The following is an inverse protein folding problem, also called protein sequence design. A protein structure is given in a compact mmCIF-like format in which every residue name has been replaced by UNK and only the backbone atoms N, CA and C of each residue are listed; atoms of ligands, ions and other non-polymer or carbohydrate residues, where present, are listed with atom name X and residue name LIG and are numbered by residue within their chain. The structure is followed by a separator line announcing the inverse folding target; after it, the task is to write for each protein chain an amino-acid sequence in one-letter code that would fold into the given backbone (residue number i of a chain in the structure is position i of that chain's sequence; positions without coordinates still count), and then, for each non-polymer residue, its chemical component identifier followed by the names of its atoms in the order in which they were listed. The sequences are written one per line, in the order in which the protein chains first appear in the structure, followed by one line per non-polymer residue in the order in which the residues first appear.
data_IF_384208086039
#
_entry.id   IF_384208086039
#
_cell.length_a   1.000
_cell.length_b   1.000
_cell.length_c   1.000
_cell.angle_alpha   90.00
_cell.angle_beta   90.00
_cell.angle_gamma   90.00
#
_symmetry.space_group_name_H-M   'P 1'
#
loop_
_entity.id
_entity.type
_entity.pdbx_description
1 polymer ?
#
# COMPACT_ATOMS: atom_id res chain seq x y z
N UNK A 1 -0.83 1.51 -3.60
CA UNK A 1 -0.96 1.72 -2.24
C UNK A 1 -0.77 0.33 -1.31
N UNK A 2 0.44 0.87 -0.81
CA UNK A 2 0.55 -0.06 1.00
C UNK A 2 -0.31 -0.19 1.70
N UNK A 3 -0.79 1.48 2.01
CA UNK A 3 -1.46 1.62 2.82
C UNK A 3 -2.98 0.74 3.54
N UNK A 4 -3.32 -0.18 2.06
CA UNK A 4 -4.34 -0.17 1.85
C UNK A 4 -5.17 -1.54 1.23
N UNK A 5 -5.23 -2.80 1.76
CA UNK A 5 -5.85 -3.90 1.13
C UNK A 5 -6.44 -5.09 1.76
N UNK A 6 -6.86 -5.85 1.52
CA UNK A 6 -7.72 -6.80 1.92
C UNK A 6 -8.18 -7.66 1.31
N UNK A 7 -8.68 -8.56 1.78
CA UNK A 7 -9.65 -10.00 1.34
C UNK A 7 -10.14 -10.72 2.42
N UNK A 8 -10.18 -11.89 1.78
CA UNK A 8 -10.35 -13.46 2.50
C UNK A 8 -8.98 -13.32 3.31
N UNK A 9 -9.40 -14.53 4.52
CA UNK A 9 -7.70 -15.08 4.80
C UNK A 9 -7.17 -15.47 4.05
N UNK A 10 -7.70 -16.63 3.61
CA UNK A 10 -6.89 -17.33 2.43
C UNK A 10 -6.21 -16.24 1.71
N UNK A 11 -6.67 -15.66 0.76
CA UNK A 11 -5.86 -14.50 -0.19
C UNK A 11 -4.75 -13.49 0.14
N UNK A 12 -5.61 -13.20 1.48
CA UNK A 12 -4.23 -12.19 2.13
C UNK A 12 -2.59 -12.29 2.97
N UNK A 13 -3.09 -14.33 3.28
CA UNK A 13 -2.14 -14.87 3.32
C UNK A 13 -1.10 -14.97 2.80
N UNK A 14 -1.93 -15.64 1.28
CA UNK A 14 -0.83 -15.91 0.16
C UNK A 14 -0.23 -14.27 -0.06
N UNK A 15 -1.10 -13.29 -0.44
CA UNK A 15 -0.44 -12.01 -0.69
C UNK A 15 0.44 -11.72 0.00
N UNK A 16 0.86 -12.31 1.51
CA UNK A 16 1.34 -11.27 2.42
C UNK A 16 3.11 -12.10 2.46
N UNK A 17 2.23 -13.98 2.49
CA UNK A 17 3.86 -14.76 2.54
C UNK A 17 4.73 -14.29 1.10
N UNK A 18 4.05 -14.20 -0.32
CA UNK A 18 4.76 -14.22 -1.53
C UNK A 18 5.34 -12.70 -0.83
N UNK A 19 5.20 -11.91 -0.75
CA UNK A 19 5.67 -10.11 -0.73
C UNK A 19 6.67 -10.68 -0.03
N UNK A 20 6.35 -11.38 1.29
CA UNK A 20 7.62 -11.41 2.52
C UNK A 20 8.49 -12.21 1.98
N UNK A 21 8.28 -13.15 1.20
CA UNK A 21 9.25 -13.97 1.09
C UNK A 21 10.79 -13.49 -0.47
N UNK A 22 9.55 -12.22 -1.68
CA UNK A 22 10.50 -11.39 -1.97
C UNK A 22 10.88 -10.73 -1.10
N UNK A 23 10.87 -9.88 -0.45
CA UNK A 23 11.50 -9.51 0.60
C UNK A 23 12.95 -9.48 0.98
N UNK A 24 12.88 -11.05 1.15
CA UNK A 24 14.02 -11.91 2.14
C UNK A 24 15.01 -11.50 0.89
N UNK A 25 14.12 -12.28 -0.36
CA UNK A 25 15.11 -12.69 -1.73
C UNK A 25 16.30 -11.35 -1.81
N UNK A 26 15.14 -10.20 -2.08
CA UNK A 26 15.89 -8.97 -2.28
C UNK A 26 17.11 -8.31 -1.21
N UNK A 27 16.68 -8.51 0.07
CA UNK A 27 17.42 -8.52 0.89
C UNK A 27 18.94 -9.31 0.95
N UNK A 28 18.34 -10.67 0.83
CA UNK A 28 19.98 -11.34 0.67
C UNK A 28 20.75 -11.09 -1.37
N UNK A 29 20.17 -10.32 -1.73
CA UNK A 29 20.84 -9.78 -2.67
C UNK A 29 21.45 -8.84 -2.38
N UNK A 30 21.08 -7.75 -1.64
CA UNK A 30 21.54 -6.60 -1.31
C UNK A 30 20.32 -5.81 -1.40
N UNK A 31 19.24 -6.15 -2.07
CA UNK A 31 18.78 -4.58 -2.78
C UNK A 31 17.60 -4.46 -1.82
N UNK A 32 16.70 -3.16 -1.92
CA UNK A 32 15.74 -3.06 -1.73
C UNK A 32 14.74 -2.57 -2.52
N UNK A 33 13.94 -2.79 -2.46
CA UNK A 33 12.75 -2.20 -3.00
C UNK A 33 12.33 -0.30 -2.89
N UNK A 34 12.32 0.65 -3.78
CA UNK A 34 12.24 1.36 -3.83
C UNK A 34 11.14 2.16 -3.32
N UNK A 35 9.95 1.87 -2.71
CA UNK A 35 8.40 1.88 -2.29
C UNK A 35 8.24 0.73 -1.30
N UNK A 36 9.59 0.17 -0.91
CA UNK A 36 9.46 -0.85 0.61
C UNK A 36 8.43 -1.90 -0.42
N UNK A 37 7.33 -2.22 0.82
CA UNK A 37 6.45 -3.36 0.76
C UNK A 37 5.28 -3.11 -0.43
N UNK A 38 5.15 -1.83 -0.46
CA UNK A 38 4.34 -0.92 -1.76
C UNK A 38 4.61 -1.98 -2.95
N UNK A 39 6.28 -2.13 -3.02
CA UNK A 39 6.68 -2.67 -4.34
C UNK A 39 6.48 -3.83 -4.64
N UNK A 40 6.60 -4.47 -3.78
CA UNK A 40 6.40 -6.00 -3.52
C UNK A 40 4.91 -6.33 -3.93
N UNK A 41 3.69 -5.33 -3.04
CA UNK A 41 2.54 -5.28 -2.99
C UNK A 41 1.83 -5.53 -4.75
N UNK A 42 2.26 -4.45 -5.40
CA UNK A 42 2.17 -3.61 -6.59
C UNK A 42 2.47 -4.86 -7.91
N UNK A 43 3.72 -5.76 -7.38
CA UNK A 43 4.05 -6.90 -8.51
C UNK A 43 3.22 -7.89 -8.36
N UNK A 44 3.15 -7.81 -6.75
CA UNK A 44 1.53 -9.56 -6.49
C UNK A 44 -0.05 -8.96 -7.10
N UNK A 45 0.36 -8.26 -7.17
CA UNK A 45 -1.21 -7.67 -7.38
C UNK A 45 -1.31 -7.43 -9.34
N UNK A 46 -0.30 -7.24 -9.72
CA UNK A 46 -0.12 -7.54 -11.65
C UNK A 46 -0.60 -8.94 -12.11
N UNK A 47 0.23 -9.99 -11.33
CA UNK A 47 0.05 -11.23 -11.77
C UNK A 47 -1.23 -11.88 -10.68
N UNK A 48 -1.60 -11.37 -9.82
CA UNK A 48 -2.86 -11.99 -9.41
C UNK A 48 -4.02 -10.45 -8.92
N UNK A 49 -4.67 -10.91 -10.14
CA UNK A 49 -5.99 -9.56 -10.65
C UNK A 49 -6.83 -9.63 -8.74
N UNK A 50 -7.00 -8.61 -8.52
CA UNK A 50 -7.78 -8.38 -6.93
C UNK A 50 -8.96 -8.67 -7.95
N UNK A 51 -9.81 -9.14 -6.74
CA UNK A 51 -11.78 -9.04 -7.46
C UNK A 51 -12.24 -7.61 -7.09
N UNK A 52 -11.96 -6.99 -6.22
CA UNK A 52 -12.37 -5.48 -6.35
C UNK A 52 -10.97 -4.79 -6.26
N UNK A 53 -11.27 -3.20 -6.86
CA UNK A 53 -10.30 -2.12 -6.66
C UNK A 53 -11.05 -1.01 -6.24
N UNK A 54 -10.70 -0.51 -5.13
CA UNK A 54 -11.39 0.87 -4.40
C UNK A 54 -10.94 1.72 -4.87
N UNK A 55 -11.76 2.79 -5.07
CA UNK A 55 -11.32 4.13 -5.57
C UNK A 55 -10.73 5.25 -4.68
N UNK A 56 -9.72 5.80 -5.09
CA UNK A 56 -8.89 7.01 -4.16
C UNK A 56 -9.82 7.58 -2.57
N UNK A 57 -11.06 7.23 -3.01
CA UNK A 57 -12.24 7.23 -1.82
C UNK A 57 -11.70 6.78 -0.42
N UNK A 58 -11.37 5.91 -0.66
CA UNK A 58 -10.69 4.86 0.39
C UNK A 58 -9.52 5.12 0.85
N UNK A 59 -8.84 6.11 0.46
CA UNK A 59 -7.11 6.24 0.77
C UNK A 59 -7.45 7.44 0.51
N UNK A 60 -7.07 8.82 1.04
CA UNK A 60 -7.14 10.22 0.79
C UNK A 60 -5.92 11.12 1.54
N UNK A 61 -5.12 11.90 0.58
CA UNK A 61 -4.27 12.99 2.04
C UNK A 61 -4.80 14.25 0.84
N UNK A 62 -5.82 14.79 1.72
CA UNK A 62 -6.84 15.72 1.66
C UNK A 62 -5.64 17.00 1.70
N UNK A 63 -4.18 17.18 2.52
CA UNK A 63 -4.16 18.32 2.86
C UNK A 63 -3.04 18.32 1.43
N UNK A 64 -2.43 17.24 0.85
CA UNK A 64 -1.60 17.52 -0.01
C UNK A 64 -2.28 17.48 -1.50
N UNK A 65 -3.61 17.01 -1.41
CA UNK A 65 -4.39 16.78 -3.24
C UNK A 65 -5.25 17.42 -3.37
N UNK A 66 -5.98 18.24 -2.18
CA UNK A 66 -7.63 18.98 -2.00
C UNK A 66 -8.12 17.57 -1.81
N UNK A 67 -9.75 18.57 -2.14
CA UNK A 67 -10.63 17.66 -2.58
C UNK A 67 -11.31 17.99 -4.22
N UNK A 68 -11.22 16.81 -4.80
CA UNK A 68 -11.63 17.29 -6.02
C UNK A 68 -12.82 16.97 -6.62
N UNK A 69 -13.40 17.13 -7.76
CA UNK A 69 -15.55 17.10 -7.56
C UNK A 69 -15.49 16.01 -8.34
N UNK A 70 -14.59 15.44 -8.46
CA UNK A 70 -15.14 13.68 -8.89
C UNK A 70 -14.99 12.69 -7.70
N UNK A 71 -14.37 13.08 -6.69
CA UNK A 71 -14.52 12.64 -5.05
C UNK A 71 -16.10 12.88 -4.54
N UNK A 72 -16.80 11.96 -4.50
CA UNK A 72 -18.06 12.27 -3.85
C UNK A 72 -17.82 11.97 -2.51
N UNK A 73 -16.91 11.55 -1.76
CA UNK A 73 -16.41 11.16 -0.03
C UNK A 73 -15.18 10.85 -0.50
N UNK A 74 -14.57 11.55 1.28
CA UNK A 74 -13.67 11.07 1.39
C UNK A 74 -14.09 9.98 3.01
N UNK A 75 -13.49 8.75 2.68
CA UNK A 75 -14.29 7.83 3.47
C UNK A 75 -12.67 7.58 4.22
N UNK A 76 -11.48 7.93 3.87
CA UNK A 76 -10.56 6.96 4.58
C UNK A 76 -9.31 8.30 4.55
N UNK A 77 -9.00 9.01 5.22
CA UNK A 77 -7.82 9.95 5.19
C UNK A 77 -6.46 9.83 5.91
N UNK A 78 -5.43 10.57 5.32
CA UNK A 78 -4.28 10.56 5.98
C UNK A 78 -4.37 12.02 7.24
N UNK A 79 -3.58 11.39 8.22
CA UNK A 79 -3.41 12.01 9.64
C UNK A 79 -2.06 12.66 8.67
N UNK A 80 -2.03 14.30 8.99
CA UNK A 80 -0.87 15.17 8.76
C UNK A 80 0.00 14.38 9.62
N UNK A 81 1.76 14.64 9.50
CA UNK A 81 2.61 14.12 10.12
C UNK A 81 3.85 14.47 9.92
N UNK A 82 5.06 14.49 10.93
CA UNK A 82 6.36 14.96 10.64
C UNK A 82 6.85 13.81 10.37
N UNK A 83 7.14 13.13 8.91
CA UNK A 83 8.00 11.97 8.71
C UNK A 83 9.09 11.45 9.61
N UNK A 84 10.10 12.92 9.87
CA UNK A 84 11.16 13.02 10.48
C UNK A 84 11.43 12.61 12.30
N UNK A 85 10.23 12.84 12.32
CA UNK A 85 10.04 13.28 14.19
C UNK A 85 9.98 12.15 14.24
N UNK A 86 8.88 11.24 13.78
CA UNK A 86 8.19 10.14 14.19
C UNK A 86 8.48 8.43 13.77
N UNK A 87 9.44 8.61 13.02
CA UNK A 87 9.90 7.60 12.40
C UNK A 87 12.10 7.34 12.72
N UNK A 88 12.54 8.40 13.82
CA UNK A 88 13.93 8.72 13.91
C UNK A 88 13.40 8.70 15.89
N UNK A 89 13.81 7.54 16.34
CA UNK A 89 14.02 8.01 18.15
C UNK A 89 15.82 8.29 18.16
#
# INVERSE_FOLDING_TARGET
MGAFFGGSVVEVHHLTKTCHQAMVEDKANGIEAVWHDESHLKKYLLYHKPTKVLSPEYMWDQQLLGWPSIMKKLRYVTVPKNHQAIRNR
#
